data_IF_765276685142
#
_entry.id   IF_765276685142
#
_cell.length_a   1.000
_cell.length_b   1.000
_cell.length_c   1.000
_cell.angle_alpha   90.00
_cell.angle_beta   90.00
_cell.angle_gamma   90.00
#
_symmetry.space_group_name_H-M   'P 1'
#
loop_
_entity.id
_entity.type
_entity.pdbx_description
1 polymer ?
#
# COMPACT_ATOMS: atom_id res chain seq x y z
N UNK A 1 -14.32 9.69 -24.05
CA UNK A 1 -14.18 10.69 -23.72
C UNK A 1 -13.16 10.64 -22.58
N UNK A 2 -13.37 9.57 -21.65
CA UNK A 2 -12.85 8.80 -20.10
C UNK A 2 -11.45 9.28 -20.62
N UNK A 3 -11.06 8.48 -21.51
CA UNK A 3 -9.09 8.38 -21.83
C UNK A 3 -9.09 9.82 -21.92
N UNK A 4 -9.05 10.85 -22.37
CA UNK A 4 -8.84 12.21 -22.06
C UNK A 4 -8.94 12.55 -20.90
N UNK A 5 -9.91 12.37 -19.99
CA UNK A 5 -10.10 12.93 -18.75
C UNK A 5 -8.90 12.50 -17.73
N UNK A 6 -8.27 11.22 -18.08
CA UNK A 6 -7.81 9.98 -17.48
C UNK A 6 -6.43 10.67 -17.68
N UNK A 7 -5.83 10.86 -18.76
CA UNK A 7 -4.63 11.75 -19.41
C UNK A 7 -4.29 12.86 -18.67
N UNK A 8 -5.41 13.74 -18.36
CA UNK A 8 -5.44 15.14 -18.06
C UNK A 8 -5.08 14.77 -16.50
N UNK A 9 -5.86 14.08 -15.83
CA UNK A 9 -5.71 13.91 -14.51
C UNK A 9 -3.83 13.35 -13.99
N UNK A 10 -3.80 12.71 -14.84
CA UNK A 10 -2.64 11.58 -15.05
C UNK A 10 -0.95 12.90 -15.29
N UNK A 11 -1.53 14.14 -15.93
CA UNK A 11 -0.90 14.39 -16.30
C UNK A 11 -0.31 15.76 -15.38
N UNK A 12 -1.29 16.04 -14.11
CA UNK A 12 -1.25 16.99 -13.00
C UNK A 12 -0.40 15.94 -12.03
N UNK A 13 -0.52 15.06 -11.84
CA UNK A 13 0.16 13.88 -10.90
C UNK A 13 0.98 13.63 -11.16
N UNK A 14 1.82 12.68 -12.03
CA UNK A 14 2.59 12.46 -12.97
C UNK A 14 4.14 13.27 -11.80
N UNK A 15 4.27 14.36 -12.05
CA UNK A 15 5.17 15.39 -11.41
C UNK A 15 5.77 15.20 -9.77
N UNK A 16 4.13 15.34 -9.34
CA UNK A 16 4.55 15.64 -7.52
C UNK A 16 4.68 14.04 -7.34
N UNK A 17 4.66 12.57 -7.96
CA UNK A 17 4.70 11.29 -7.99
C UNK A 17 6.06 11.38 -8.34
N UNK A 18 6.72 11.67 -9.35
CA UNK A 18 8.19 11.65 -9.51
C UNK A 18 9.14 11.98 -8.49
N UNK A 19 8.66 13.16 -7.92
CA UNK A 19 9.39 13.75 -6.88
C UNK A 19 9.53 12.47 -5.55
N UNK A 20 8.31 11.90 -5.69
CA UNK A 20 8.01 10.63 -4.09
C UNK A 20 8.91 9.49 -4.62
N UNK A 21 8.94 8.84 -5.87
CA UNK A 21 9.41 7.80 -6.35
C UNK A 21 11.02 8.35 -6.40
N UNK A 22 11.60 9.52 -6.50
CA UNK A 22 12.93 10.45 -6.28
C UNK A 22 13.77 10.06 -4.90
N UNK A 23 12.62 10.42 -4.27
CA UNK A 23 12.85 10.53 -2.62
C UNK A 23 13.20 8.87 -2.17
N UNK A 24 12.20 8.85 -2.73
CA UNK A 24 12.21 6.99 -2.34
C UNK A 24 13.41 5.81 -2.68
N UNK A 25 13.63 6.47 -4.03
CA UNK A 25 15.04 5.74 -4.67
C UNK A 25 16.09 6.29 -4.22
N UNK A 26 15.98 7.69 -3.59
CA UNK A 26 17.33 8.04 -2.13
C UNK A 26 17.68 7.83 -1.44
N UNK A 27 16.28 7.35 -0.48
CA UNK A 27 16.45 6.78 0.51
C UNK A 27 16.76 5.07 0.59
N UNK A 28 16.81 4.36 -1.03
CA UNK A 28 16.99 3.05 -1.07
C UNK A 28 18.68 3.35 -1.07
N UNK A 29 19.23 4.23 -2.29
CA UNK A 29 20.55 4.41 -2.89
C UNK A 29 21.33 4.35 -1.30
N UNK A 30 20.70 5.38 -0.40
CA UNK A 30 21.73 5.48 1.05
C UNK A 30 21.85 4.10 1.51
N UNK A 31 20.65 3.80 1.48
CA UNK A 31 20.51 2.21 2.53
C UNK A 31 21.48 0.99 1.59
N UNK A 32 21.96 1.01 0.47
CA UNK A 32 22.33 0.00 -0.19
C UNK A 32 24.40 0.27 -0.11
N UNK A 33 24.41 2.23 -0.03
CA UNK A 33 25.54 2.51 0.40
C UNK A 33 26.12 2.07 1.31
N UNK A 34 25.61 2.04 2.52
CA UNK A 34 25.54 2.35 3.82
C UNK A 34 26.35 0.68 4.23
N UNK A 35 24.92 -0.20 3.05
CA UNK A 35 25.37 -1.85 3.21
C UNK A 35 26.46 -1.91 2.90
N UNK A 36 26.99 -1.49 1.81
CA UNK A 36 28.50 -1.81 1.25
C UNK A 36 29.93 -1.38 1.96
N UNK A 37 29.24 -0.35 2.92
CA UNK A 37 30.74 0.32 3.46
C UNK A 37 30.87 -0.64 4.53
N UNK A 38 30.14 -1.53 4.81
CA UNK A 38 30.71 -2.53 6.16
C UNK A 38 31.60 -3.72 5.66
N UNK A 39 32.24 -3.52 6.49
CA UNK A 39 33.27 -4.81 6.66
C UNK A 39 33.59 -5.70 8.12
N UNK A 40 33.43 -7.08 8.15
CA UNK A 40 33.19 -7.38 8.99
C UNK A 40 34.79 -7.46 9.72
N UNK A 41 35.56 -7.46 9.08
CA UNK A 41 37.29 -7.72 9.42
C UNK A 41 38.10 -6.52 9.86
N UNK A 42 36.97 -5.38 9.95
CA UNK A 42 37.46 -4.03 11.16
C UNK A 42 37.48 -4.24 12.53
N UNK A 43 38.28 -3.38 13.16
CA UNK A 43 38.82 -3.48 14.68
C UNK A 43 37.16 -3.17 15.31
N UNK A 44 36.51 -3.75 16.71
CA UNK A 44 35.49 -4.00 17.23
C UNK A 44 35.46 -2.37 17.73
N UNK A 45 35.76 -1.84 17.39
CA UNK A 45 35.34 0.05 17.73
C UNK A 45 34.64 0.18 16.14
N UNK A 46 35.13 -0.27 15.29
CA UNK A 46 34.90 0.14 13.56
C UNK A 46 33.60 -0.67 13.27
N UNK A 47 33.67 -1.92 14.16
CA UNK A 47 32.36 -2.89 13.68
C UNK A 47 31.00 -1.91 14.73
N UNK A 48 30.96 -1.57 15.87
CA UNK A 48 29.85 -0.85 16.49
C UNK A 48 29.46 0.12 15.60
N UNK A 49 30.37 1.09 15.14
CA UNK A 49 30.13 2.04 13.97
C UNK A 49 29.33 1.98 13.14
N UNK A 50 29.70 0.75 12.33
CA UNK A 50 29.19 0.15 10.99
C UNK A 50 27.83 -0.14 11.07
N UNK A 51 27.62 -0.99 12.32
CA UNK A 51 26.13 -1.44 12.77
C UNK A 51 25.38 -0.64 13.30
N UNK A 52 25.57 0.67 13.91
CA UNK A 52 24.58 1.75 14.01
C UNK A 52 24.47 2.45 12.86
N UNK A 53 25.26 2.26 11.83
CA UNK A 53 25.07 3.27 10.51
C UNK A 53 24.03 2.25 9.33
N UNK A 54 24.16 0.81 10.05
CA UNK A 54 23.22 0.33 9.24
C UNK A 54 21.37 0.62 9.64
N UNK A 55 21.92 0.20 11.02
CA UNK A 55 20.60 0.55 11.83
C UNK A 55 19.71 1.58 11.28
N UNK A 56 20.42 2.71 11.57
CA UNK A 56 19.85 4.25 11.54
C UNK A 56 19.46 4.32 9.69
N UNK A 57 20.30 3.48 9.07
CA UNK A 57 20.44 3.65 7.39
C UNK A 57 18.48 2.93 6.97
N UNK A 58 18.50 1.88 7.79
CA UNK A 58 16.95 1.06 7.90
C UNK A 58 16.01 1.29 8.53
N UNK A 59 15.97 2.68 9.19
CA UNK A 59 15.02 2.87 9.99
C UNK A 59 14.98 4.52 8.83
N UNK A 60 15.68 5.10 8.49
CA UNK A 60 15.48 6.29 7.53
C UNK A 60 14.60 5.93 6.41
N UNK A 61 15.20 4.50 5.68
CA UNK A 61 14.36 3.84 4.59
C UNK A 61 12.84 3.74 5.08
N UNK A 62 12.88 2.82 6.23
CA UNK A 62 11.39 2.84 6.98
C UNK A 62 10.18 4.13 7.06
N UNK A 63 11.12 5.15 7.56
CA UNK A 63 10.17 6.29 7.29
C UNK A 63 10.07 6.89 6.22
N UNK A 64 11.22 6.60 5.48
CA UNK A 64 10.69 7.03 3.93
C UNK A 64 10.16 6.65 2.90
N UNK A 65 9.26 5.36 3.43
CA UNK A 65 7.97 4.40 2.82
C UNK A 65 7.08 5.26 3.28
N UNK A 66 7.15 5.42 4.54
CA UNK A 66 5.66 5.90 5.46
C UNK A 66 5.37 7.68 4.72
N UNK A 67 6.82 7.99 4.76
CA UNK A 67 6.49 9.90 4.11
C UNK A 67 6.02 9.32 2.37
N UNK A 68 6.85 8.71 2.00
CA UNK A 68 6.12 8.58 0.23
C UNK A 68 4.92 8.20 -0.02
N UNK A 69 4.30 7.00 0.77
CA UNK A 69 3.44 6.67 0.59
C UNK A 69 2.18 7.31 1.22
N UNK A 70 2.08 7.98 2.55
CA UNK A 70 1.21 9.04 2.59
C UNK A 70 1.45 9.93 1.90
N UNK A 71 2.17 10.94 1.44
CA UNK A 71 2.48 11.82 0.44
C UNK A 71 1.84 11.57 -0.79
N UNK A 72 2.12 11.07 -1.48
CA UNK A 72 1.48 10.33 -2.49
C UNK A 72 -0.02 9.94 -2.47
N UNK A 73 -0.93 9.41 -1.42
CA UNK A 73 -1.99 9.64 -1.24
C UNK A 73 -2.39 11.13 -0.74
N UNK A 74 -1.89 12.31 0.24
CA UNK A 74 -1.67 13.97 0.21
C UNK A 74 -2.10 14.10 -1.00
N UNK A 75 -1.09 14.00 -2.09
CA UNK A 75 -1.06 14.25 -3.18
C UNK A 75 -2.38 14.31 -4.03
N UNK A 76 -2.86 12.82 -4.22
CA UNK A 76 -3.87 12.39 -4.78
C UNK A 76 -5.56 13.22 -3.57
N UNK A 77 -5.73 12.85 -2.97
CA UNK A 77 -6.66 13.79 -1.78
C UNK A 77 -6.78 15.35 -2.70
N UNK A 78 -5.39 16.07 -1.86
CA UNK A 78 -5.63 17.59 -2.69
C UNK A 78 -5.46 17.80 -3.68
N UNK A 79 -5.26 16.60 -4.81
CA UNK A 79 -5.91 17.51 -6.14
C UNK A 79 -7.42 16.87 -6.50
N UNK A 80 -7.41 15.95 -5.85
CA UNK A 80 -8.68 15.53 -5.82
C UNK A 80 -10.29 16.48 -5.48
N UNK A 81 -9.29 17.21 -4.37
CA UNK A 81 -10.06 18.57 -3.55
C UNK A 81 -10.71 19.89 -4.33
N UNK A 82 -8.94 20.14 -4.83
CA UNK A 82 -9.07 20.94 -5.91
C UNK A 82 -9.80 21.04 -6.93
N UNK A 83 -9.75 19.80 -7.77
CA UNK A 83 -10.64 19.85 -9.06
C UNK A 83 -11.77 19.62 -9.18
N UNK A 84 -12.41 18.66 -7.84
CA UNK A 84 -13.41 18.61 -7.63
C UNK A 84 -14.42 20.11 -6.95
N UNK A 85 -14.23 20.62 -6.10
CA UNK A 85 -14.35 21.02 -4.62
C UNK A 85 -14.09 22.69 -4.55
N UNK A 86 -13.61 23.12 -5.58
CA UNK A 86 -12.93 24.49 -5.61
C UNK A 86 -13.35 25.39 -6.63
N UNK A 87 -12.67 26.37 -6.89
CA UNK A 87 -13.03 27.11 -8.30
C UNK A 87 -13.08 26.17 -9.58
N UNK A 88 -11.47 25.94 -9.94
CA UNK A 88 -11.17 25.04 -10.80
C UNK A 88 -12.53 23.64 -10.99
N UNK A 89 -13.29 23.43 -9.84
CA UNK A 89 -14.75 22.22 -10.05
C UNK A 89 -15.64 23.02 -10.93
N UNK A 90 -15.45 23.90 -11.19
CA UNK A 90 -16.70 24.55 -11.74
C UNK A 90 -16.83 24.31 -13.03
N UNK A 91 -15.20 24.52 -13.76
CA UNK A 91 -14.84 24.38 -14.95
C UNK A 91 -15.31 22.39 -14.81
N UNK A 92 -14.83 22.18 -14.13
CA UNK A 92 -14.52 20.48 -14.30
C UNK A 92 -16.22 19.60 -14.30
N UNK A 93 -17.24 20.80 -13.40
CA UNK A 93 -18.82 19.79 -13.55
C UNK A 93 -19.25 20.74 -14.73
N UNK A 94 -18.96 21.43 -15.66
CA UNK A 94 -20.01 22.03 -16.34
C UNK A 94 -19.09 21.67 -17.98
N UNK A 95 -18.39 20.26 -18.01
CA UNK A 95 -17.67 19.46 -19.13
C UNK A 95 -19.04 18.68 -19.54
N UNK A 96 -19.24 18.37 -20.85
CA UNK A 96 -20.64 17.66 -21.06
C UNK A 96 -20.07 16.22 -21.07
N UNK A 97 -19.71 15.93 -20.14
CA UNK A 97 -19.47 14.50 -19.44
C UNK A 97 -19.97 14.43 -18.55
N UNK A 98 -20.80 12.56 -18.25
CA UNK A 98 -21.90 12.30 -17.02
C UNK A 98 -20.54 12.52 -15.65
N UNK A 99 -20.98 12.52 -14.51
CA UNK A 99 -20.49 12.93 -13.13
C UNK A 99 -20.02 11.45 -12.52
N UNK A 100 -20.20 10.15 -13.32
CA UNK A 100 -19.67 8.62 -13.17
C UNK A 100 -18.54 8.68 -14.04
N UNK A 101 -18.60 9.15 -15.49
CA UNK A 101 -17.16 9.16 -16.09
C UNK A 101 -16.45 10.05 -15.52
N UNK A 102 -16.79 11.53 -14.66
CA UNK A 102 -15.81 12.39 -13.80
C UNK A 102 -15.32 11.50 -12.56
N UNK A 103 -15.83 11.17 -12.01
CA UNK A 103 -15.75 10.19 -10.79
C UNK A 103 -14.63 9.12 -11.25
N UNK A 104 -15.00 8.01 -11.90
CA UNK A 104 -14.09 6.91 -12.59
C UNK A 104 -12.83 7.53 -13.22
N UNK A 105 -12.92 8.68 -13.91
CA UNK A 105 -11.88 8.85 -14.04
C UNK A 105 -10.40 9.38 -13.14
N UNK A 106 -11.07 9.95 -12.29
CA UNK A 106 -10.50 10.31 -10.74
C UNK A 106 -9.70 8.95 -10.13
N UNK A 107 -10.77 8.01 -9.88
CA UNK A 107 -10.32 6.62 -8.95
C UNK A 107 -9.52 5.84 -9.71
N UNK A 108 -10.14 5.81 -11.29
CA UNK A 108 -8.63 5.21 -12.26
C UNK A 108 -6.97 5.43 -12.18
N UNK A 109 -7.04 6.68 -12.51
CA UNK A 109 -5.74 7.30 -11.93
C UNK A 109 -5.43 7.39 -11.04
N UNK A 110 -5.99 7.52 -9.42
CA UNK A 110 -5.49 7.37 -8.85
C UNK A 110 -5.15 6.26 -7.93
N UNK A 111 -5.57 4.95 -8.95
CA UNK A 111 -5.51 3.43 -8.38
C UNK A 111 -4.20 3.76 -8.79
N UNK A 112 -3.89 4.08 -10.11
CA UNK A 112 -3.22 3.61 -10.92
C UNK A 112 -1.53 4.31 -9.99
N UNK A 113 -1.75 5.42 -10.18
CA UNK A 113 -0.63 6.43 -8.89
C UNK A 113 0.06 5.46 -7.80
N UNK A 114 -1.05 4.61 -7.26
CA UNK A 114 -0.94 3.96 -5.81
C UNK A 114 -0.13 2.72 -6.39
N UNK A 115 -0.91 2.18 -7.40
CA UNK A 115 -0.19 0.54 -7.76
C UNK A 115 1.52 1.43 -8.39
N UNK A 116 1.22 2.36 -9.16
CA UNK A 116 2.95 2.80 -9.13
C UNK A 116 3.75 2.66 -7.97
N UNK A 117 3.32 3.27 -6.91
CA UNK A 117 3.84 3.21 -5.84
C UNK A 117 3.75 1.84 -4.88
N UNK A 118 3.66 1.05 -4.59
CA UNK A 118 3.51 0.21 -4.49
C UNK A 118 4.90 -0.81 -5.08
N UNK A 119 4.33 -0.90 -6.16
CA UNK A 119 5.79 -1.10 -7.02
C UNK A 119 7.01 -0.86 -6.99
N UNK A 120 6.85 0.28 -6.87
CA UNK A 120 8.36 1.28 -6.80
C UNK A 120 9.15 0.70 -5.02
N UNK A 121 7.80 0.40 -4.26
CA UNK A 121 8.24 -0.25 -2.87
C UNK A 121 9.33 -1.46 -3.01
N UNK A 122 8.19 -2.32 -3.96
CA UNK A 122 8.75 -3.52 -4.00
C UNK A 122 9.68 -3.61 -4.67
N UNK A 123 10.31 -3.27 -5.36
CA UNK A 123 10.87 -3.20 -6.41
C UNK A 123 12.46 -2.58 -5.84
N UNK A 124 12.39 -1.45 -4.91
CA UNK A 124 13.31 -0.79 -4.03
C UNK A 124 13.76 -1.96 -2.74
N UNK A 125 13.07 -2.61 -1.78
CA UNK A 125 12.65 -3.91 -1.52
C UNK A 125 13.76 -4.87 -2.32
N UNK A 126 13.46 -4.82 -3.10
CA UNK A 126 13.74 -6.09 -3.59
C UNK A 126 15.49 -5.98 -4.18
N UNK A 127 15.93 -4.67 -4.33
CA UNK A 127 17.44 -4.26 -4.68
C UNK A 127 17.95 -4.20 -3.45
N UNK A 128 17.63 -3.67 -2.19
CA UNK A 128 18.29 -3.53 -0.88
C UNK A 128 18.25 -4.94 -0.83
N UNK A 129 17.67 -6.02 -0.87
CA UNK A 129 18.09 -7.75 -0.23
C UNK A 129 18.62 -8.27 -1.02
N UNK A 130 19.16 -7.75 -2.60
CA UNK A 130 20.04 -8.24 -3.22
C UNK A 130 21.08 -7.60 -3.02
N UNK A 131 21.45 -5.97 -2.84
CA UNK A 131 22.41 -5.76 -2.55
C UNK A 131 23.13 -6.62 -0.98
N UNK A 132 22.10 -6.80 -0.39
CA UNK A 132 22.67 -7.33 0.89
C UNK A 132 23.62 -8.91 1.51
N UNK A 133 22.45 -9.49 0.55
CA UNK A 133 22.70 -10.90 0.19
C UNK A 133 24.24 -10.76 -0.34
N UNK A 134 24.64 -9.47 -1.89
CA UNK A 134 25.76 -9.90 -2.50
C UNK A 134 26.93 -9.50 -1.55
N UNK A 135 26.51 -8.40 -0.45
CA UNK A 135 27.67 -7.92 0.41
C UNK A 135 27.90 -9.36 0.94
N UNK A 136 27.20 -9.60 2.10
CA UNK A 136 27.18 -10.82 2.76
C UNK A 136 28.38 -11.94 2.34
N UNK A 137 27.63 -12.30 1.16
CA UNK A 137 27.98 -13.65 0.48
C UNK A 137 30.29 -12.73 0.11
N UNK A 138 30.32 -12.04 0.02
CA UNK A 138 31.40 -11.80 -0.49
C UNK A 138 32.76 -11.34 0.71
N UNK A 139 32.58 -11.92 1.69
CA UNK A 139 33.26 -12.04 2.59
C UNK A 139 33.72 -13.77 2.85
N UNK A 140 32.80 -14.85 2.41
CA UNK A 140 33.27 -16.09 1.91
C UNK A 140 34.15 -16.06 1.00
N UNK A 141 35.47 -16.61 1.46
CA UNK A 141 36.29 -17.30 0.06
C UNK A 141 36.16 -18.12 -0.10
N UNK A 142 35.93 -18.13 -1.35
CA UNK A 142 35.85 -19.06 -2.32
C UNK A 142 34.28 -19.77 -3.12
N UNK A 143 33.51 -18.92 -2.54
CA UNK A 143 32.34 -19.41 -2.87
C UNK A 143 32.26 -18.64 -4.54
N UNK A 144 31.86 -19.54 -5.54
CA UNK A 144 30.86 -18.94 -7.29
C UNK A 144 29.27 -18.61 -6.84
N UNK A 145 29.43 -17.64 -7.56
CA UNK A 145 28.43 -17.02 -7.89
C UNK A 145 26.87 -18.21 -8.75
N UNK A 146 27.32 -19.39 -9.55
CA UNK A 146 26.66 -20.54 -9.72
C UNK A 146 26.30 -20.93 -8.56
N UNK A 147 27.25 -21.19 -7.15
CA UNK A 147 26.84 -22.35 -6.30
C UNK A 147 25.89 -21.36 -5.41
N UNK A 148 26.08 -20.03 -5.58
CA UNK A 148 25.09 -19.41 -4.53
C UNK A 148 23.74 -19.51 -4.91
N UNK A 149 23.86 -19.69 -6.65
CA UNK A 149 22.14 -19.84 -7.15
C UNK A 149 21.74 -21.12 -7.31
N UNK A 150 22.64 -21.79 -6.49
CA UNK A 150 22.60 -23.53 -6.51
C UNK A 150 21.66 -23.66 -5.25
N UNK A 151 22.49 -23.20 -4.20
CA UNK A 151 22.21 -23.05 -3.08
C UNK A 151 20.60 -22.80 -2.81
N UNK A 152 20.46 -21.36 -3.04
CA UNK A 152 19.73 -20.53 -2.93
C UNK A 152 18.18 -21.31 -3.78
N UNK A 153 18.12 -22.20 -4.61
CA UNK A 153 17.34 -22.65 -5.19
C UNK A 153 16.66 -23.56 -4.72
N UNK A 154 17.68 -24.82 -4.00
CA UNK A 154 17.39 -25.89 -3.27
C UNK A 154 16.18 -25.29 -1.95
N UNK A 155 17.06 -24.30 -1.22
CA UNK A 155 16.73 -23.83 0.21
C UNK A 155 15.12 -23.04 -0.44
N UNK A 156 14.95 -22.55 -1.68
CA UNK A 156 13.72 -21.75 -1.73
C UNK A 156 12.71 -22.82 -2.48
N UNK A 157 13.05 -24.17 -3.09
CA UNK A 157 12.45 -25.07 -2.87
C UNK A 157 12.06 -26.11 -1.86
N UNK A 158 12.79 -26.46 -0.41
CA UNK A 158 12.69 -26.42 0.57
C UNK A 158 11.25 -25.71 1.47
N UNK A 159 11.21 -24.21 1.31
CA UNK A 159 10.52 -23.36 1.53
C UNK A 159 9.15 -23.62 0.86
N UNK A 160 9.10 -24.08 -0.44
CA UNK A 160 8.00 -24.19 -1.21
C UNK A 160 7.32 -25.26 -0.52
N UNK A 161 7.73 -26.39 -0.42
CA UNK A 161 7.50 -27.76 -0.19
C UNK A 161 6.56 -27.60 1.88
N UNK A 162 7.62 -26.74 2.23
CA UNK A 162 7.60 -26.69 3.89
C UNK A 162 5.79 -25.80 4.45
N UNK A 163 5.83 -24.82 3.17
CA UNK A 163 4.61 -24.17 2.82
C UNK A 163 3.28 -24.36 2.86
N UNK A 164 3.69 -25.77 2.04
CA UNK A 164 2.29 -26.46 1.80
C UNK A 164 1.43 -26.70 2.87
N UNK A 165 2.46 -27.33 3.98
CA UNK A 165 2.32 -28.33 4.80
C UNK A 165 2.06 -27.78 6.03
N UNK A 166 2.96 -26.52 6.34
CA UNK A 166 2.02 -25.65 7.11
C UNK A 166 1.04 -24.50 6.99
N UNK A 167 0.85 -23.95 5.45
CA UNK A 167 -0.06 -23.01 5.91
C UNK A 167 -1.53 -23.82 4.80
N UNK A 168 -1.12 -25.43 4.65
CA UNK A 168 -2.51 -25.60 3.88
C UNK A 168 -2.86 -25.58 2.18
N UNK A 169 -1.77 -24.54 2.14
CA UNK A 169 -2.39 -24.38 0.36
C UNK A 169 -0.77 -24.31 0.09
N UNK A 170 -0.80 -24.07 -1.69
CA UNK A 170 0.26 -23.80 -2.24
C UNK A 170 0.38 -22.67 -2.35
N UNK A 171 1.79 -22.20 -2.20
CA UNK A 171 2.08 -20.98 -2.08
C UNK A 171 1.99 -20.39 -3.21
N UNK A 172 1.95 -20.72 -4.89
CA UNK A 172 0.64 -20.08 -6.05
C UNK A 172 -0.43 -19.40 -5.73
N UNK A 173 -1.29 -20.26 -4.56
CA UNK A 173 -2.77 -19.65 -4.50
C UNK A 173 -2.58 -18.53 -3.71
N UNK A 174 -2.07 -18.76 -2.43
CA UNK A 174 -1.55 -17.81 -1.62
C UNK A 174 -1.30 -16.32 -1.87
N UNK A 175 -0.47 -16.76 -2.96
CA UNK A 175 0.62 -15.35 -3.37
C UNK A 175 -0.82 -14.42 -4.43
N UNK A 176 -1.78 -15.29 -5.12
CA UNK A 176 -2.85 -15.08 -6.09
C UNK A 176 -3.84 -14.24 -5.31
N UNK A 177 -4.07 -14.64 -3.70
CA UNK A 177 -4.97 -14.43 -2.55
C UNK A 177 -4.80 -13.40 -2.53
N UNK A 178 -3.39 -12.96 -1.93
CA UNK A 178 -2.86 -11.77 -1.28
C UNK A 178 -2.84 -10.67 -2.76
N UNK A 179 -2.54 -10.98 -4.45
CA UNK A 179 -2.74 -10.00 -4.59
C UNK A 179 -4.11 -8.97 -5.27
N UNK A 180 -5.09 -10.46 -5.21
CA UNK A 180 -6.63 -9.97 -5.78
C UNK A 180 -6.99 -9.17 -4.04
N UNK A 181 -6.62 -9.50 -3.06
CA UNK A 181 -6.59 -8.68 -1.73
C UNK A 181 -6.04 -7.16 -1.75
N UNK A 182 -4.69 -7.16 -2.06
CA UNK A 182 -4.16 -5.80 -2.12
C UNK A 182 -4.71 -4.95 -3.23
N UNK A 183 -5.31 -5.81 -4.49
CA UNK A 183 -5.72 -4.76 -5.74
C UNK A 183 -7.38 -4.32 -4.85
N UNK A 184 -7.79 -4.75 -4.39
CA UNK A 184 -9.07 -4.64 -3.90
C UNK A 184 -9.13 -3.43 -2.77
N UNK A 185 -8.14 -3.52 -1.58
CA UNK A 185 -7.73 -2.93 -0.93
C UNK A 185 -7.21 -1.54 -1.31
N UNK A 186 -6.56 -1.22 -2.52
CA UNK A 186 -6.47 -0.03 -2.77
C UNK A 186 -7.37 1.09 -3.35
N UNK A 187 -8.38 -0.02 -4.27
CA UNK A 187 -9.47 0.48 -4.54
C UNK A 187 -10.42 1.18 -3.66
N UNK A 188 -10.70 0.46 -2.65
CA UNK A 188 -11.17 0.40 -1.86
C UNK A 188 -10.77 2.00 -0.49
N UNK A 189 -9.39 1.85 -0.30
CA UNK A 189 -8.67 3.03 0.31
C UNK A 189 -9.23 4.38 -0.95
N UNK A 190 -8.59 4.19 -1.70
CA UNK A 190 -9.25 5.49 -2.86
C UNK A 190 -10.81 6.00 -3.03
N UNK A 191 -10.97 4.78 -3.01
CA UNK A 191 -12.92 5.52 -2.95
C UNK A 191 -13.38 5.91 -1.27
N UNK A 192 -13.10 5.51 -0.67
CA UNK A 192 -13.07 5.83 0.83
C UNK A 192 -12.32 6.83 1.28
N UNK A 193 -11.18 7.45 0.85
CA UNK A 193 -10.51 8.92 0.64
C UNK A 193 -11.69 9.54 0.21
N UNK A 194 -11.32 9.53 -0.98
CA UNK A 194 -12.81 10.52 -1.43
C UNK A 194 -14.01 10.64 -1.32
N UNK A 195 -14.28 9.69 -0.80
CA UNK A 195 -15.89 9.87 -0.22
C UNK A 195 -16.07 10.50 1.30
N UNK A 196 -14.90 10.50 2.25
CA UNK A 196 -14.37 11.46 3.32
C UNK A 196 -14.10 13.13 2.80
N UNK A 197 -13.59 12.92 1.94
CA UNK A 197 -13.10 14.67 1.16
C UNK A 197 -14.94 15.08 0.73
N UNK A 198 -15.39 14.18 -0.17
CA UNK A 198 -17.24 14.78 -0.50
C UNK A 198 -18.10 14.86 0.70
N UNK A 199 -18.07 13.74 2.11
CA UNK A 199 -18.58 14.18 3.07
C UNK A 199 -18.31 15.66 3.76
N UNK A 200 -16.91 15.43 3.38
CA UNK A 200 -16.34 17.28 4.26
C UNK A 200 -17.37 18.34 3.76
N UNK A 201 -17.58 18.42 2.29
CA UNK A 201 -18.32 19.01 1.89
C UNK A 201 -19.63 19.69 2.28
N UNK A 202 -20.37 19.18 3.30
CA UNK A 202 -21.57 19.39 4.05
C UNK A 202 -21.05 20.78 5.09
N UNK A 203 -19.67 20.75 5.30
CA UNK A 203 -19.27 21.93 6.71
C UNK A 203 -18.95 22.96 5.76
N UNK A 204 -20.33 23.99 5.42
CA UNK A 204 -19.41 25.23 4.24
C UNK A 204 -18.68 25.96 4.79
N UNK A 205 -17.64 26.14 6.17
CA UNK A 205 -17.05 27.07 6.74
C UNK A 205 -15.94 26.05 6.46
N UNK A 206 -15.40 25.06 7.30
CA UNK A 206 -14.70 24.50 7.53
C UNK A 206 -14.42 22.71 6.64
N UNK A 207 -14.90 22.74 5.62
CA UNK A 207 -14.38 21.58 4.17
C UNK A 207 -13.61 20.57 4.71
N UNK A 208 -12.50 21.19 4.82
CA UNK A 208 -11.12 20.54 5.24
C UNK A 208 -10.99 20.05 6.34
N UNK A 209 -11.64 20.58 7.83
CA UNK A 209 -11.57 19.76 9.03
C UNK A 209 -13.02 18.59 9.22
N UNK A 210 -13.49 19.05 8.16
CA UNK A 210 -15.00 18.39 7.91
C UNK A 210 -14.32 16.84 7.45
N UNK A 211 -13.70 16.93 6.35
CA UNK A 211 -13.43 15.78 5.37
C UNK A 211 -12.39 14.58 6.60
N UNK A 212 -11.43 15.14 6.99
CA UNK A 212 -10.38 14.77 8.20
C UNK A 212 -11.33 14.38 9.29
N UNK A 213 -12.37 14.86 9.86
CA UNK A 213 -13.12 14.17 10.92
C UNK A 213 -13.90 13.18 10.36
N UNK A 214 -14.53 13.24 9.06
CA UNK A 214 -15.20 12.01 8.24
C UNK A 214 -14.19 10.64 8.46
N UNK A 215 -13.33 11.31 7.88
CA UNK A 215 -11.68 10.10 7.73
C UNK A 215 -12.05 9.45 9.19
N UNK A 216 -11.49 10.24 10.32
CA UNK A 216 -11.04 9.85 11.53
C UNK A 216 -12.63 8.75 12.22
N UNK A 217 -13.65 9.20 12.11
CA UNK A 217 -14.53 8.98 12.22
C UNK A 217 -15.29 7.50 11.59
N UNK A 218 -14.70 7.13 10.37
CA UNK A 218 -14.96 6.09 9.55
C UNK A 218 -13.32 5.22 9.88
N UNK A 219 -12.85 5.58 10.41
CA UNK A 219 -11.93 4.41 9.98
C UNK A 219 -12.14 4.16 11.98
N UNK A 220 -12.28 4.81 13.15
CA UNK A 220 -12.98 4.60 14.23
C UNK A 220 -14.13 3.01 14.06
N UNK A 221 -14.78 3.48 13.13
CA UNK A 221 -15.85 2.56 12.75
C UNK A 221 -15.47 1.62 12.46
N UNK A 222 -14.58 1.08 11.23
CA UNK A 222 -13.72 0.15 10.23
C UNK A 222 -12.93 -0.59 11.62
N UNK A 223 -12.51 -0.11 12.77
CA UNK A 223 -11.67 -0.65 13.87
C UNK A 223 -12.55 -1.44 14.26
N UNK A 224 -13.76 -1.40 14.90
CA UNK A 224 -15.03 -1.52 15.59
C UNK A 224 -14.85 -3.04 14.58
N UNK A 225 -15.53 -2.84 13.36
CA UNK A 225 -16.10 -3.71 12.49
C UNK A 225 -15.05 -4.95 12.15
N UNK A 226 -13.33 -4.57 12.19
CA UNK A 226 -12.08 -5.38 12.37
C UNK A 226 -12.13 -6.06 13.30
N UNK A 227 -12.67 -5.74 14.82
CA UNK A 227 -12.71 -6.68 15.57
C UNK A 227 -13.55 -7.31 15.67
N UNK A 228 -14.72 -7.19 14.63
CA UNK A 228 -15.61 -8.33 14.38
C UNK A 228 -15.30 -9.57 13.75
N UNK A 229 -14.77 -8.96 12.79
CA UNK A 229 -14.56 -9.96 11.63
C UNK A 229 -12.98 -10.45 12.21
N UNK A 230 -12.20 -10.34 12.61
CA UNK A 230 -11.47 -11.33 13.40
C UNK A 230 -11.67 -12.56 14.18
N UNK A 231 -13.26 -11.99 14.97
CA UNK A 231 -13.65 -13.37 15.92
C UNK A 231 -13.64 -14.61 15.61
N UNK A 232 -13.76 -14.86 14.13
CA UNK A 232 -13.98 -16.54 13.59
C UNK A 232 -12.27 -16.99 13.57
N UNK A 233 -11.37 -15.78 13.57
CA UNK A 233 -9.65 -16.72 13.73
C UNK A 233 -9.39 -17.04 15.07
N UNK A 234 -10.45 -15.84 15.81
CA UNK A 234 -9.86 -16.14 16.77
C UNK A 234 -10.51 -17.48 17.76
N UNK A 235 -11.65 -17.32 17.25
CA UNK A 235 -12.26 -18.81 18.00
C UNK A 235 -11.70 -20.06 17.40
N UNK A 236 -11.61 -19.73 15.95
CA UNK A 236 -10.35 -21.12 15.47
C UNK A 236 -9.05 -21.17 15.94
N UNK A 237 -8.62 -20.68 16.32
CA UNK A 237 -6.98 -20.76 16.81
C UNK A 237 -7.63 -21.45 18.73
N UNK A 238 -8.60 -20.46 19.40
CA UNK A 238 -8.85 -21.08 20.51
C UNK A 238 -9.38 -22.72 20.03
N UNK A 239 -10.05 -23.28 19.41
CA UNK A 239 -10.51 -24.45 18.83
C UNK A 239 -9.69 -25.39 18.64
N UNK A 240 -7.99 -24.63 17.47
CA UNK A 240 -7.18 -25.83 16.82
C UNK A 240 -6.24 -25.84 17.88
N UNK A 241 -5.92 -25.07 18.94
CA UNK A 241 -5.47 -26.45 20.22
C UNK A 241 -6.12 -27.27 20.61
N UNK A 242 -6.74 -27.99 19.76
CA UNK A 242 -7.51 -29.27 20.07
C UNK A 242 -7.48 -30.08 18.93
N UNK A 243 -6.99 -29.75 17.84
CA UNK A 243 -7.10 -30.41 16.57
C UNK A 243 -5.79 -30.48 15.93
N UNK A 244 -4.69 -31.56 15.84
CA UNK A 244 -3.71 -31.96 15.15
C UNK A 244 -3.51 -31.16 13.93
N UNK A 245 -4.71 -31.61 13.00
CA UNK A 245 -4.48 -31.11 11.89
C UNK A 245 -4.62 -29.53 11.27
N UNK A 246 -4.95 -28.85 12.53
CA UNK A 246 -5.25 -27.33 11.79
C UNK A 246 -4.11 -26.67 11.14
N UNK A 247 -4.46 -26.23 10.01
CA UNK A 247 -3.58 -25.41 9.10
C UNK A 247 -3.62 -24.00 9.47
N UNK A 248 -2.65 -23.10 8.88
CA UNK A 248 -2.58 -21.89 9.64
C UNK A 248 -3.52 -21.10 8.57
N UNK A 249 -3.86 -21.74 7.38
CA UNK A 249 -4.72 -20.89 6.48
C UNK A 249 -5.96 -21.16 6.90
N UNK A 250 -6.41 -22.54 7.58
CA UNK A 250 -7.94 -23.29 8.11
C UNK A 250 -8.52 -21.81 8.74
N UNK A 251 -7.13 -21.57 10.11
CA UNK A 251 -7.63 -20.97 11.14
C UNK A 251 -7.77 -19.63 10.41
N UNK A 252 -7.38 -18.54 9.35
CA UNK A 252 -6.89 -17.32 9.22
C UNK A 252 -8.11 -16.72 8.04
N UNK A 253 -8.25 -17.99 6.90
CA UNK A 253 -9.33 -17.57 5.85
C UNK A 253 -10.62 -16.71 5.94
N UNK A 254 -11.77 -17.65 7.43
CA UNK A 254 -12.53 -17.04 7.54
C UNK A 254 -12.49 -15.38 7.90
N UNK A 255 -11.53 -15.45 8.47
CA UNK A 255 -11.59 -13.52 9.32
C UNK A 255 -10.90 -13.03 7.73
N UNK A 256 -9.89 -13.35 6.50
CA UNK A 256 -9.47 -12.59 5.65
C UNK A 256 -10.90 -12.51 4.35
N UNK A 257 -11.26 -13.46 4.54
CA UNK A 257 -12.95 -13.56 3.71
C UNK A 257 -13.87 -12.59 4.05
N UNK A 258 -13.83 -12.30 5.30
CA UNK A 258 -14.67 -11.37 6.04
C UNK A 258 -14.44 -10.24 5.98
N UNK A 259 -13.10 -10.15 5.79
CA UNK A 259 -12.32 -8.81 6.05
C UNK A 259 -11.99 -8.04 4.49
N UNK A 260 -12.24 -9.14 3.68
CA UNK A 260 -12.65 -8.69 2.03
C UNK A 260 -14.15 -8.33 1.95
N UNK A 261 -15.47 -9.30 2.63
CA UNK A 261 -16.22 -8.74 2.14
C UNK A 261 -16.85 -7.34 2.80
N UNK A 262 -15.87 -6.69 4.11
CA UNK A 262 -16.34 -5.10 4.51
C UNK A 262 -15.74 -4.37 4.05
N UNK A 263 -14.31 -4.95 3.32
CA UNK A 263 -13.85 -3.81 2.20
C UNK A 263 -14.35 -3.55 0.94
N UNK A 264 -15.22 -4.40 0.47
CA UNK A 264 -15.91 -4.01 -0.79
C UNK A 264 -17.04 -3.66 -0.82
N UNK A 265 -18.12 -3.49 0.34
CA UNK A 265 -19.41 -3.24 0.98
C UNK A 265 -19.18 -1.63 1.18
N UNK A 266 -17.93 -1.24 2.25
CA UNK A 266 -17.24 -0.47 2.28
C UNK A 266 -17.13 0.56 1.20
N UNK A 267 -16.70 -0.16 0.14
CA UNK A 267 -16.03 0.54 -1.42
C UNK A 267 -17.12 1.20 -2.38
N UNK A 268 -18.16 0.30 -1.81
CA UNK A 268 -19.43 0.71 -3.08
C UNK A 268 -20.30 1.67 -2.15
N UNK A 269 -20.71 1.84 -0.48
CA UNK A 269 -20.98 2.52 0.28
C UNK A 269 -20.56 3.89 -0.09
N UNK A 270 -19.25 3.80 -0.40
CA UNK A 270 -18.51 5.49 -0.45
C UNK A 270 -18.45 5.76 -1.41
N UNK A 271 -18.41 4.82 -2.82
CA UNK A 271 -18.76 5.24 -4.21
C UNK A 271 -20.04 5.82 -4.78
N UNK A 272 -21.17 5.09 -3.86
CA UNK A 272 -22.56 5.92 -3.76
C UNK A 272 -22.51 7.22 -3.34
N UNK A 273 -21.86 7.11 -1.81
CA UNK A 273 -21.86 8.73 -1.29
C UNK A 273 -20.90 9.71 -2.49
N UNK A 274 -19.90 9.22 -2.84
CA UNK A 274 -19.32 10.06 -3.63
C UNK A 274 -20.37 10.81 -4.89
N UNK A 275 -20.47 9.81 -5.56
CA UNK A 275 -21.65 9.93 -6.30
C UNK A 275 -23.01 11.00 -6.20
N UNK A 276 -23.17 10.74 -5.06
CA UNK A 276 -24.05 11.73 -4.61
C UNK A 276 -24.19 12.90 -4.01
N UNK A 277 -23.05 12.93 -3.34
CA UNK A 277 -22.63 14.66 -2.80
C UNK A 277 -22.21 15.21 -4.44
N UNK A 278 -21.37 15.35 -5.46
CA UNK A 278 -21.56 15.09 -6.77
C UNK A 278 -22.12 15.67 -7.40
N UNK A 279 -23.57 15.04 -7.39
CA UNK A 279 -24.62 14.77 -8.04
C UNK A 279 -25.98 16.13 -7.68
N UNK A 280 -26.07 15.90 -6.12
CA UNK A 280 -26.94 16.57 -5.67
C UNK A 280 -26.61 17.64 -4.62
N UNK A 281 -25.40 17.92 -4.29
CA UNK A 281 -25.23 18.52 -3.01
C UNK A 281 -23.73 19.05 -3.27
N UNK A 282 -23.37 19.48 -4.47
CA UNK A 282 -22.02 20.56 -4.92
C UNK A 282 -22.69 21.68 -4.92
N UNK A 283 -21.59 22.06 -3.74
CA UNK A 283 -21.14 23.23 -2.86
C UNK A 283 -19.80 23.61 -3.16
N UNK A 284 -20.22 24.93 -4.43
CA UNK A 284 -19.14 25.21 -4.58
C UNK A 284 -18.56 26.90 -4.27
N UNK A 285 -19.65 27.09 -3.57
CA UNK A 285 -19.01 28.38 -2.57
C UNK A 285 -18.63 28.41 -1.23
#
# INVERSE_FOLDING_TARGET
MLGKLIKYEWKGLRFPLMIMMIVLAGTMILTCGVILTINPKLDETLAWYSVMALMLSIFLYYFGIIGCTLGTTLIVVVRFYKTCYTDQGYLTHTLPVTPHQLLNSKILTAIFTHLLMIFAIILSIFIILQVGIHHVFSFIPDYSYAELRHEFSIVFADILDSFEDEFGLRLGLYIAYLLFYCIVGVISNVITLFGCVSLGQLYAKHRIVGAIAAYFLLQFVMMIIGYITAIPMYTRMLAGTYYDNATVFGIMSPTMNMSLLTTVLLAVAMYFVNLHMMTKKLNLE
#
